data_IF_576238835712
#
_entry.id   IF_576238835712
#
_cell.length_a   1.000
_cell.length_b   1.000
_cell.length_c   1.000
_cell.angle_alpha   90.00
_cell.angle_beta   90.00
_cell.angle_gamma   90.00
#
_symmetry.space_group_name_H-M   'P 1'
#
loop_
_entity.id
_entity.type
_entity.pdbx_description
1 polymer ?
#
# COMPACT_ATOMS: atom_id res chain seq x y z
N UNK A 1 13.96 -66.96 -19.01
CA UNK A 1 12.11 -65.18 -18.86
C UNK A 1 12.99 -64.31 -18.18
N UNK A 2 13.35 -63.27 -18.42
CA UNK A 2 13.75 -62.09 -17.22
C UNK A 2 12.70 -61.08 -17.68
N UNK A 3 12.10 -60.72 -16.23
CA UNK A 3 11.47 -59.93 -15.48
C UNK A 3 11.57 -58.69 -15.66
N UNK A 4 11.36 -58.07 -16.23
CA UNK A 4 12.02 -56.20 -16.78
C UNK A 4 10.93 -56.24 -15.61
N UNK A 5 11.79 -54.84 -14.44
CA UNK A 5 11.23 -54.08 -13.82
C UNK A 5 11.08 -52.93 -13.60
N UNK A 6 9.56 -52.32 -14.57
CA UNK A 6 9.41 -50.90 -14.43
C UNK A 6 10.23 -49.88 -13.32
N UNK A 7 10.57 -49.56 -13.66
CA UNK A 7 10.60 -48.14 -12.58
C UNK A 7 9.91 -46.54 -12.86
N UNK A 8 8.50 -46.93 -12.33
CA UNK A 8 7.63 -45.95 -12.62
C UNK A 8 8.23 -44.46 -11.28
N UNK A 9 9.24 -43.89 -12.61
CA UNK A 9 9.43 -42.43 -12.54
C UNK A 9 8.18 -41.61 -11.64
N UNK A 10 7.75 -41.78 -10.98
CA UNK A 10 6.97 -40.97 -10.59
C UNK A 10 7.61 -39.29 -10.59
N UNK A 11 7.10 -38.41 -11.81
CA UNK A 11 7.53 -37.00 -12.16
C UNK A 11 7.17 -36.39 -11.00
N UNK A 12 7.73 -35.93 -10.05
CA UNK A 12 7.30 -34.50 -9.29
C UNK A 12 6.88 -33.37 -10.38
N UNK A 13 5.88 -33.80 -10.76
CA UNK A 13 5.16 -32.41 -10.93
C UNK A 13 5.35 -31.02 -10.08
N UNK A 14 6.27 -30.05 -10.70
CA UNK A 14 6.32 -28.80 -9.91
C UNK A 14 5.23 -28.54 -9.18
N UNK A 15 4.73 -28.64 -8.37
CA UNK A 15 3.52 -28.16 -7.50
C UNK A 15 3.72 -26.71 -7.01
N UNK A 16 3.02 -26.29 -8.59
CA UNK A 16 2.15 -24.81 -7.99
C UNK A 16 1.96 -24.63 -7.13
N UNK A 17 1.43 -23.65 -6.06
CA UNK A 17 0.17 -23.37 -4.76
C UNK A 17 -0.65 -23.64 -5.16
N UNK A 18 -1.28 -24.36 -4.63
CA UNK A 18 -2.88 -24.78 -4.48
C UNK A 18 -3.50 -23.44 -4.65
N UNK A 19 -4.55 -22.70 -5.32
CA UNK A 19 -5.60 -22.39 -5.05
C UNK A 19 -6.56 -22.67 -4.77
N UNK A 20 -7.59 -22.14 -3.54
CA UNK A 20 -9.08 -22.95 -3.35
C UNK A 20 -9.75 -21.50 -2.80
N UNK A 21 -10.85 -21.54 -3.48
CA UNK A 21 -12.00 -20.80 -2.87
C UNK A 21 -12.94 -21.11 -1.66
N UNK A 22 -13.28 -20.30 -0.84
CA UNK A 22 -14.25 -21.07 -0.02
C UNK A 22 -15.38 -19.74 0.33
N UNK A 23 -16.82 -20.41 0.36
CA UNK A 23 -18.06 -19.67 1.26
C UNK A 23 -17.83 -19.90 2.36
N UNK A 24 -18.06 -19.18 3.21
CA UNK A 24 -17.99 -19.22 4.47
C UNK A 24 -19.19 -18.31 5.51
N UNK A 25 -19.51 -18.52 6.49
CA UNK A 25 -19.95 -17.82 7.46
C UNK A 25 -19.26 -16.74 8.21
N UNK A 26 -19.33 -15.63 8.48
CA UNK A 26 -18.26 -14.39 8.90
C UNK A 26 -17.56 -14.95 9.86
N UNK A 27 -17.91 -16.30 11.09
CA UNK A 27 -17.66 -16.64 12.06
C UNK A 27 -16.75 -17.60 11.78
N UNK A 28 -16.81 -18.42 10.76
CA UNK A 28 -15.72 -19.23 10.05
C UNK A 28 -14.44 -18.66 9.79
N UNK A 29 -14.94 -17.72 8.78
CA UNK A 29 -13.72 -16.83 7.91
C UNK A 29 -12.96 -16.15 8.65
N UNK A 30 -13.50 -15.80 9.91
CA UNK A 30 -12.68 -15.16 11.22
C UNK A 30 -11.51 -16.17 11.83
N UNK A 31 -11.35 -17.18 11.88
CA UNK A 31 -10.68 -18.16 12.64
C UNK A 31 -9.99 -18.86 11.56
N UNK A 32 -8.84 -19.24 11.55
CA UNK A 32 -7.90 -19.58 10.88
C UNK A 32 -7.85 -21.86 11.27
N UNK A 33 -8.52 -21.72 12.21
CA UNK A 33 -7.97 -22.62 12.61
C UNK A 33 -10.13 -23.89 12.10
N UNK A 34 -10.80 -22.81 11.67
CA UNK A 34 -11.64 -23.45 11.25
C UNK A 34 -11.76 -23.63 9.54
N UNK A 35 -11.45 -22.82 9.12
CA UNK A 35 -11.15 -23.01 7.47
C UNK A 35 -10.02 -23.44 6.99
N UNK A 36 -8.69 -23.24 8.00
CA UNK A 36 -7.91 -24.18 7.45
C UNK A 36 -8.07 -25.84 6.90
N UNK A 37 -8.99 -26.44 8.08
CA UNK A 37 -9.35 -27.81 7.75
C UNK A 37 -10.13 -27.89 6.09
N UNK A 38 -10.84 -27.19 5.95
CA UNK A 38 -12.15 -26.94 5.17
C UNK A 38 -10.87 -26.72 3.45
N UNK A 39 -10.08 -25.77 3.61
CA UNK A 39 -9.48 -25.26 2.65
C UNK A 39 -8.39 -26.65 2.45
N UNK A 40 -7.88 -27.29 3.15
CA UNK A 40 -6.98 -28.44 2.98
C UNK A 40 -8.03 -29.58 1.96
N UNK A 41 -8.87 -29.79 2.57
CA UNK A 41 -9.73 -30.57 1.88
C UNK A 41 -10.54 -30.25 0.51
N UNK A 42 -10.31 -29.04 0.71
CA UNK A 42 -11.14 -28.32 -0.60
C UNK A 42 -10.23 -28.82 -1.59
N UNK A 43 -8.74 -28.58 -1.61
CA UNK A 43 -7.60 -29.10 -1.93
C UNK A 43 -6.92 -30.47 -2.29
N UNK A 44 -7.54 -31.48 -1.53
CA UNK A 44 -7.21 -32.64 -1.98
C UNK A 44 -6.04 -33.07 -1.08
N UNK A 45 -5.80 -32.28 -0.47
CA UNK A 45 -4.77 -32.52 0.36
C UNK A 45 -5.13 -32.89 2.12
N UNK A 46 -3.77 -33.72 2.97
CA UNK A 46 -4.20 -33.49 3.97
C UNK A 46 -3.59 -32.47 4.97
N UNK A 47 -4.22 -31.82 6.31
CA UNK A 47 -3.76 -30.56 6.74
C UNK A 47 -2.42 -30.68 7.03
N UNK A 48 -2.18 -31.40 7.42
CA UNK A 48 -0.47 -31.60 8.07
C UNK A 48 0.35 -31.31 6.90
N UNK A 49 0.05 -31.61 5.78
CA UNK A 49 1.22 -32.00 4.50
C UNK A 49 0.82 -29.82 4.21
N UNK A 50 0.20 -29.36 4.83
CA UNK A 50 -0.16 -27.99 4.65
C UNK A 50 0.98 -26.88 5.32
N UNK A 51 2.17 -26.38 4.66
CA UNK A 51 3.14 -25.37 5.20
C UNK A 51 3.10 -24.06 5.66
N UNK A 52 2.17 -23.90 4.73
CA UNK A 52 1.43 -21.98 4.56
C UNK A 52 0.48 -22.06 4.20
N UNK A 53 -0.70 -21.40 5.35
CA UNK A 53 -2.14 -21.42 4.07
C UNK A 53 -2.31 -19.61 4.16
N UNK A 54 -1.79 -19.39 2.85
CA UNK A 54 -2.22 -17.82 2.55
C UNK A 54 -3.87 -17.25 1.95
N UNK A 55 -4.24 -16.33 2.44
CA UNK A 55 -5.16 -15.84 1.92
C UNK A 55 -4.68 -14.56 1.15
N UNK A 56 -5.31 -14.40 0.12
CA UNK A 56 -5.11 -13.93 -1.50
C UNK A 56 -6.17 -13.01 -1.62
N UNK A 57 -7.41 -13.21 -1.55
CA UNK A 57 -8.82 -12.74 -1.24
C UNK A 57 -9.29 -12.99 -0.05
N UNK A 58 -9.99 -11.63 -0.16
CA UNK A 58 -11.59 -11.59 0.85
C UNK A 58 -12.07 -11.03 0.44
N UNK A 59 -13.88 -10.94 0.44
CA UNK A 59 -14.69 -10.24 0.29
C UNK A 59 -16.37 -10.81 0.97
N UNK A 60 -16.80 -9.87 0.65
CA UNK A 60 -18.26 -9.84 1.73
C UNK A 60 -18.98 -9.61 0.68
N UNK A 61 -20.00 -10.69 0.65
CA UNK A 61 -21.55 -10.71 -0.18
C UNK A 61 -22.56 -10.77 1.07
N UNK A 62 -23.29 -9.74 1.18
CA UNK A 62 -23.93 -9.16 2.26
C UNK A 62 -25.30 -8.93 1.64
N UNK A 63 -25.56 -9.20 -0.19
CA UNK A 63 -26.71 -9.49 -0.62
C UNK A 63 -28.36 -10.73 0.02
N UNK A 64 -27.48 -11.56 0.73
CA UNK A 64 -28.54 -12.63 1.40
C UNK A 64 -29.24 -11.90 2.84
N UNK A 65 -29.66 -12.27 2.99
CA UNK A 65 -30.57 -11.92 4.78
C UNK A 65 -29.27 -12.95 5.71
N UNK A 66 -28.66 -13.54 5.32
CA UNK A 66 -26.72 -14.18 6.15
C UNK A 66 -25.40 -13.58 4.86
N UNK A 67 -24.91 -13.39 6.11
CA UNK A 67 -23.73 -12.64 4.71
C UNK A 67 -22.95 -13.95 5.39
N UNK A 68 -22.41 -13.83 3.45
CA UNK A 68 -21.24 -14.77 3.20
C UNK A 68 -19.58 -14.09 3.06
N UNK A 69 -18.87 -14.85 3.32
CA UNK A 69 -17.49 -14.49 2.80
C UNK A 69 -16.87 -15.08 2.62
N UNK A 70 -15.98 -14.83 1.29
CA UNK A 70 -15.31 -15.67 0.09
C UNK A 70 -14.03 -15.18 0.34
N UNK A 71 -12.75 -16.48 0.80
CA UNK A 71 -12.03 -16.31 1.19
C UNK A 71 -10.89 -17.25 -0.25
N UNK A 72 -9.83 -16.48 -1.14
CA UNK A 72 -9.75 -16.83 -1.90
C UNK A 72 -8.23 -17.38 -1.21
N UNK A 73 -7.29 -18.94 -1.11
CA UNK A 73 -6.79 -19.04 -0.58
C UNK A 73 -5.28 -19.86 -1.27
N UNK A 74 -4.41 -19.75 -0.99
CA UNK A 74 -3.34 -20.29 -1.60
C UNK A 74 -2.55 -21.28 -0.50
N UNK A 75 -2.44 -22.56 -1.01
CA UNK A 75 -1.96 -24.23 0.22
C UNK A 75 -0.57 -24.05 -0.14
N UNK A 76 0.36 -23.94 0.32
CA UNK A 76 1.75 -24.05 -0.26
C UNK A 76 2.37 -25.79 1.33
N UNK A 77 3.09 -26.62 0.42
CA UNK A 77 3.75 -27.57 0.79
C UNK A 77 4.79 -27.37 1.84
N UNK A 78 5.34 -28.53 2.16
CA UNK A 78 6.97 -27.74 2.82
C UNK A 78 7.93 -27.99 1.99
N UNK A 79 8.86 -26.92 1.52
CA UNK A 79 9.64 -26.58 0.71
C UNK A 79 9.67 -26.10 -0.84
N UNK A 80 8.05 -25.60 -0.91
CA UNK A 80 7.65 -24.89 -1.41
C UNK A 80 7.65 -23.39 -1.95
N UNK A 81 8.15 -22.91 -2.80
CA UNK A 81 8.67 -21.30 -2.86
C UNK A 81 7.40 -20.54 -2.56
N UNK A 82 7.59 -19.96 -1.46
CA UNK A 82 6.65 -19.03 -0.85
C UNK A 82 6.95 -17.83 -1.76
N UNK A 83 6.38 -16.61 -1.72
CA UNK A 83 6.24 -15.34 -2.05
C UNK A 83 7.12 -14.63 -1.20
N UNK A 84 8.08 -14.21 -1.69
CA UNK A 84 9.13 -13.34 -0.92
C UNK A 84 8.29 -12.18 -0.28
N UNK A 85 8.50 -11.86 0.67
CA UNK A 85 8.30 -10.48 1.17
C UNK A 85 8.27 -9.15 0.55
N UNK A 86 8.05 -8.11 0.13
CA UNK A 86 8.66 -7.35 -0.47
C UNK A 86 9.89 -6.51 0.16
N UNK A 87 10.80 -6.47 -0.29
CA UNK A 87 11.89 -5.78 0.30
C UNK A 87 11.39 -3.94 -0.17
N UNK A 88 12.01 -3.02 1.08
CA UNK A 88 11.55 -1.50 0.65
C UNK A 88 13.43 -0.98 0.74
N UNK A 89 14.30 -0.71 -0.12
CA UNK A 89 15.25 -0.23 -0.06
C UNK A 89 15.07 0.98 -0.35
N UNK A 90 15.60 2.82 1.12
CA UNK A 90 15.50 3.94 0.25
C UNK A 90 17.30 4.39 0.76
N UNK A 91 18.23 4.20 -0.11
CA UNK A 91 19.49 4.57 0.04
C UNK A 91 19.66 6.31 0.36
N UNK A 92 20.71 6.14 0.88
CA UNK A 92 20.98 7.51 1.25
C UNK A 92 21.07 8.78 -0.18
N UNK A 93 20.90 9.75 -0.49
CA UNK A 93 20.45 10.22 -1.46
C UNK A 93 21.39 12.21 -1.18
N UNK A 94 21.58 12.19 -0.43
CA UNK A 94 21.89 13.66 0.41
C UNK A 94 22.44 14.43 -0.88
N UNK A 95 23.48 13.88 -1.97
CA UNK A 95 24.45 14.41 -2.44
C UNK A 95 24.35 14.03 -3.53
N UNK A 96 22.87 13.78 -4.13
CA UNK A 96 22.43 13.25 -5.87
C UNK A 96 21.37 14.25 -6.10
N UNK A 97 21.49 14.28 -7.71
CA UNK A 97 20.72 15.24 -8.28
C UNK A 97 18.95 15.71 -7.49
N UNK A 98 18.82 16.56 -7.16
CA UNK A 98 17.86 17.15 -7.24
C UNK A 98 16.58 16.70 -7.72
N UNK A 99 15.40 16.47 -7.41
CA UNK A 99 14.25 16.71 -8.25
C UNK A 99 13.03 17.09 -7.28
N UNK A 100 12.47 18.12 -7.22
CA UNK A 100 11.71 19.32 -7.33
C UNK A 100 10.03 17.79 -7.86
N UNK A 101 9.21 18.44 -6.35
CA UNK A 101 8.01 17.42 -6.20
C UNK A 101 7.24 18.55 -5.47
N UNK A 102 6.28 19.09 -6.54
CA UNK A 102 5.08 19.72 -5.58
C UNK A 102 3.58 19.17 -5.40
N UNK A 103 3.83 19.35 -3.74
CA UNK A 103 2.61 19.12 -3.49
C UNK A 103 3.27 17.38 -2.59
N UNK A 104 3.07 17.56 -1.13
CA UNK A 104 2.72 16.52 -0.21
C UNK A 104 1.84 15.57 -0.20
N UNK A 105 0.70 15.62 -0.97
CA UNK A 105 -0.27 14.26 -1.29
C UNK A 105 0.33 13.54 -1.47
N UNK A 106 -0.59 12.15 -1.79
CA UNK A 106 -0.32 10.55 -1.90
C UNK A 106 0.78 10.34 -3.43
N UNK A 107 0.52 11.06 -4.43
CA UNK A 107 1.17 11.58 -5.52
C UNK A 107 2.48 11.83 -5.37
N UNK A 108 2.56 13.05 -4.98
CA UNK A 108 3.79 13.68 -4.21
C UNK A 108 4.63 12.69 -3.51
N UNK A 109 3.86 12.13 -2.52
CA UNK A 109 4.82 10.86 -1.47
C UNK A 109 5.36 9.94 -2.14
N UNK A 110 4.23 9.34 -2.92
CA UNK A 110 4.70 8.41 -3.54
C UNK A 110 5.64 8.26 -4.62
N UNK A 111 5.56 9.73 -5.34
CA UNK A 111 6.95 9.99 -6.38
C UNK A 111 8.05 10.22 -5.74
N UNK A 112 7.87 11.33 -4.65
CA UNK A 112 9.50 11.14 -3.65
C UNK A 112 10.01 9.69 -3.17
N UNK A 113 9.27 9.06 -2.73
CA UNK A 113 9.97 7.57 -2.68
C UNK A 113 10.12 7.08 -3.65
N UNK A 114 9.65 7.17 -4.99
CA UNK A 114 10.41 6.40 -6.42
C UNK A 114 11.55 7.20 -6.66
N UNK A 115 11.84 8.23 -6.29
CA UNK A 115 13.10 9.08 -6.44
C UNK A 115 14.15 8.47 -5.94
N UNK A 116 13.70 8.75 -4.74
CA UNK A 116 14.81 7.70 -3.95
C UNK A 116 15.16 6.15 -3.92
N UNK A 117 14.43 5.46 -4.54
CA UNK A 117 14.85 4.19 -4.74
C UNK A 117 15.80 4.29 -6.38
N UNK A 118 15.59 5.22 -7.49
CA UNK A 118 16.05 5.58 -8.39
C UNK A 118 17.41 6.46 -8.27
N UNK A 119 18.01 6.59 -7.24
CA UNK A 119 19.35 7.56 -6.33
C UNK A 119 18.96 9.19 -6.57
N UNK A 120 17.38 9.65 -6.75
CA UNK A 120 17.44 10.78 -6.31
C UNK A 120 17.07 11.52 -5.50
N UNK A 121 17.38 13.21 -5.41
CA UNK A 121 17.54 13.66 -4.32
C UNK A 121 15.71 14.35 -4.13
N UNK A 122 14.48 13.75 -3.55
CA UNK A 122 13.36 14.55 -3.56
C UNK A 122 13.44 16.06 -2.77
N UNK A 123 12.98 16.71 -3.57
CA UNK A 123 12.45 18.42 -2.76
C UNK A 123 11.17 18.66 -2.68
N UNK A 124 10.28 18.17 -1.76
CA UNK A 124 9.09 18.30 -1.56
C UNK A 124 8.45 19.76 -1.40
N UNK A 125 7.58 20.79 -2.23
CA UNK A 125 7.76 21.58 -1.71
C UNK A 125 5.80 21.32 -1.77
N UNK A 126 5.59 21.81 -0.32
CA UNK A 126 3.77 21.65 0.01
C UNK A 126 3.56 23.01 0.77
N UNK A 127 2.32 23.93 0.00
CA UNK A 127 2.20 24.83 0.22
C UNK A 127 1.02 24.99 1.88
N UNK A 128 0.79 24.13 2.37
CA UNK A 128 0.20 23.38 3.51
C UNK A 128 0.76 23.51 4.43
N UNK A 129 0.14 23.17 5.73
CA UNK A 129 1.04 22.71 6.85
C UNK A 129 1.42 21.22 7.36
N UNK A 130 2.35 20.66 8.39
CA UNK A 130 2.18 19.12 8.54
C UNK A 130 0.83 18.68 9.30
N UNK A 131 0.99 17.40 8.90
CA UNK A 131 -0.37 16.82 9.52
C UNK A 131 -0.86 17.16 10.71
N UNK A 132 0.14 17.37 12.00
CA UNK A 132 -0.21 17.50 13.42
C UNK A 132 -1.11 19.08 13.22
N UNK A 133 -0.23 20.24 12.51
CA UNK A 133 -0.59 21.55 12.77
C UNK A 133 -1.79 21.56 11.67
N UNK A 134 -2.12 20.83 10.24
CA UNK A 134 -3.40 20.80 9.68
C UNK A 134 -4.87 20.13 10.46
N UNK A 135 -4.02 19.34 11.60
CA UNK A 135 -5.32 18.88 11.94
C UNK A 135 -6.10 20.23 12.98
N UNK A 136 -5.21 21.38 13.36
CA UNK A 136 -6.00 22.13 14.07
C UNK A 136 -6.33 23.54 13.42
N UNK A 137 -5.82 23.31 11.70
CA UNK A 137 -6.88 24.18 11.70
C UNK A 137 -8.26 23.70 10.96
N UNK A 138 -8.47 22.44 10.52
CA UNK A 138 -9.37 21.39 10.32
C UNK A 138 -10.38 21.90 11.79
N UNK A 139 -9.82 21.45 12.97
CA UNK A 139 -10.42 21.38 13.83
C UNK A 139 -11.03 23.48 13.67
N UNK A 140 -10.32 24.28 13.77
CA UNK A 140 -10.91 26.10 13.43
C UNK A 140 -12.04 26.19 12.38
N UNK A 141 -12.21 25.40 11.29
CA UNK A 141 -13.03 25.29 10.24
C UNK A 141 -14.62 24.28 10.84
N UNK A 142 -14.24 23.61 11.52
CA UNK A 142 -15.22 22.90 12.00
C UNK A 142 -16.03 24.03 13.46
N UNK A 143 -15.30 24.61 14.22
CA UNK A 143 -15.71 25.13 15.16
C UNK A 143 -16.72 26.43 14.57
N UNK A 144 -15.58 27.50 14.00
CA UNK A 144 -15.73 28.29 13.19
C UNK A 144 -16.17 28.73 12.17
N UNK A 145 -16.18 27.93 10.99
CA UNK A 145 -16.40 28.19 9.65
C UNK A 145 -14.97 28.88 9.22
N UNK A 146 -13.95 28.84 9.83
CA UNK A 146 -12.36 29.36 9.46
C UNK A 146 -11.32 28.64 8.53
N UNK A 147 -11.75 29.49 7.01
CA UNK A 147 -10.38 28.36 6.21
C UNK A 147 -9.59 28.58 6.17
N UNK A 148 -8.38 28.50 6.63
CA UNK A 148 -6.73 28.84 6.16
C UNK A 148 -6.82 28.35 4.91
N UNK A 149 -6.44 28.94 3.63
CA UNK A 149 -6.24 29.11 2.36
C UNK A 149 -5.40 28.12 1.82
N UNK A 150 -4.10 28.37 2.70
CA UNK A 150 -3.16 26.97 2.26
C UNK A 150 -2.97 25.79 3.05
N UNK A 151 -3.81 25.71 4.28
CA UNK A 151 -3.94 24.36 5.00
C UNK A 151 -5.26 24.47 5.62
N UNK A 152 -6.04 23.18 5.19
CA UNK A 152 -7.24 22.81 5.04
C UNK A 152 -7.29 21.28 5.15
N UNK A 153 -8.70 21.05 4.28
CA UNK A 153 -9.00 19.55 3.92
C UNK A 153 -8.16 19.21 2.73
N UNK A 154 -8.23 20.08 2.03
CA UNK A 154 -7.83 19.97 0.38
C UNK A 154 -6.42 20.30 0.40
N UNK A 155 -5.48 21.11 1.26
CA UNK A 155 -4.24 21.52 1.23
C UNK A 155 -3.55 20.84 2.90
N UNK A 156 -2.45 20.66 2.69
CA UNK A 156 -1.48 20.29 3.52
C UNK A 156 -0.70 18.64 3.39
N UNK A 157 0.70 18.33 4.28
CA UNK A 157 0.59 17.33 4.30
C UNK A 157 -0.39 15.91 4.01
N UNK A 158 -0.09 15.41 3.12
CA UNK A 158 -0.88 13.68 2.54
C UNK A 158 -2.24 14.56 2.29
N UNK A 159 -2.50 15.28 1.39
CA UNK A 159 -3.48 15.81 0.93
C UNK A 159 -4.77 16.08 1.31
N UNK A 160 -5.71 15.68 0.55
CA UNK A 160 -7.10 15.61 0.50
C UNK A 160 -7.84 14.13 1.52
N UNK A 161 -6.71 13.09 1.20
CA UNK A 161 -7.01 12.23 1.75
C UNK A 161 -6.42 11.61 2.84
N UNK A 162 -5.76 12.71 3.95
CA UNK A 162 -5.17 12.70 4.91
C UNK A 162 -6.05 12.23 6.54
N UNK A 163 -7.18 12.86 5.70
CA UNK A 163 -8.06 12.44 7.27
C UNK A 163 -9.56 12.24 6.27
N UNK A 164 -9.43 11.50 5.63
CA UNK A 164 -10.71 10.53 4.97
C UNK A 164 -10.86 9.39 5.80
N UNK A 165 -11.95 8.43 5.24
CA UNK A 165 -11.97 6.80 5.75
C UNK A 165 -10.59 6.17 5.13
N UNK A 166 -10.20 6.95 4.10
CA UNK A 166 -8.72 5.91 3.63
C UNK A 166 -9.17 5.15 2.57
N UNK A 167 -10.47 4.89 2.03
CA UNK A 167 -10.84 4.16 1.01
C UNK A 167 -9.99 3.38 -0.32
N UNK A 168 -8.86 2.75 -0.30
CA UNK A 168 -8.00 2.39 -1.48
C UNK A 168 -8.86 1.51 -2.41
N UNK A 169 -10.26 1.27 -2.57
CA UNK A 169 -10.70 0.71 -3.35
C UNK A 169 -10.54 1.34 -4.97
N UNK A 170 -10.23 1.04 -6.04
CA UNK A 170 -9.22 1.07 -7.80
C UNK A 170 -10.05 0.24 -8.47
N UNK A 171 -10.93 0.58 -9.54
CA UNK A 171 -11.12 0.05 -10.58
C UNK A 171 -10.41 -0.12 -11.59
N UNK A 172 -9.07 1.03 -11.63
CA UNK A 172 -8.02 1.24 -12.58
C UNK A 172 -6.96 0.24 -12.05
N UNK A 173 -6.48 -1.20 -12.37
CA UNK A 173 -6.02 -1.87 -11.94
C UNK A 173 -4.88 -2.13 -13.39
N UNK A 174 -5.15 -1.25 -14.41
CA UNK A 174 -4.17 -2.28 -15.55
C UNK A 174 -2.82 -0.57 -15.58
N UNK A 175 -2.68 -0.18 -15.09
CA UNK A 175 -1.82 0.97 -14.69
C UNK A 175 -0.99 1.05 -13.91
N UNK A 176 0.25 0.97 -14.01
CA UNK A 176 1.35 0.86 -12.38
C UNK A 176 1.03 -0.28 -12.03
N UNK A 177 2.19 -0.43 -10.62
CA UNK A 177 2.04 -1.43 -9.49
C UNK A 177 0.73 -1.01 -8.43
N UNK A 178 -0.29 -1.44 -8.41
CA UNK A 178 -1.43 -1.29 -7.45
C UNK A 178 -0.93 -2.21 -6.15
N UNK A 179 0.08 -3.41 -6.71
CA UNK A 179 0.32 -4.00 -4.79
C UNK A 179 1.34 -3.51 -4.36
N UNK A 180 2.36 -3.05 -5.28
CA UNK A 180 3.90 -1.71 -4.74
C UNK A 180 3.19 -1.01 -4.01
N UNK A 181 1.92 -0.31 -4.22
CA UNK A 181 0.90 0.92 -3.49
C UNK A 181 0.55 0.52 -2.20
N UNK A 182 0.13 -0.86 -2.76
CA UNK A 182 -0.64 -1.34 -0.55
C UNK A 182 0.51 -1.58 -0.07
N UNK A 183 1.56 -2.43 -0.97
CA UNK A 183 2.46 -2.41 0.01
C UNK A 183 3.47 -1.47 0.65
N UNK A 184 3.64 -0.63 0.24
CA UNK A 184 4.40 0.89 0.67
C UNK A 184 3.14 1.27 1.94
N UNK A 185 2.20 1.09 2.03
CA UNK A 185 1.48 1.49 2.63
C UNK A 185 1.33 0.89 3.99
N UNK A 186 1.67 -0.62 3.60
CA UNK A 186 1.90 -1.76 4.98
C UNK A 186 2.74 -1.69 5.52
N UNK A 187 4.52 -1.23 4.22
CA UNK A 187 5.23 -0.66 5.13
C UNK A 187 5.68 0.23 6.07
N UNK A 188 4.76 1.51 5.87
CA UNK A 188 4.57 2.71 6.68
C UNK A 188 3.09 2.16 7.88
N UNK A 189 2.80 1.22 8.09
CA UNK A 189 2.38 0.81 9.14
C UNK A 189 0.81 1.03 8.87
N UNK A 190 0.20 0.48 7.80
CA UNK A 190 -0.86 0.24 7.37
C UNK A 190 -1.17 -1.39 7.71
N UNK A 191 -2.48 -1.92 7.93
CA UNK A 191 -2.65 -3.00 8.32
C UNK A 191 -2.41 -3.94 7.21
N UNK A 192 -1.94 -5.38 6.82
CA UNK A 192 -1.64 -5.99 6.25
C UNK A 192 -2.59 -6.57 5.58
N UNK A 193 -4.41 -6.40 5.85
CA UNK A 193 -5.74 -6.74 5.49
C UNK A 193 -5.53 -5.99 4.37
N UNK A 194 -5.19 -4.67 3.90
CA UNK A 194 -5.52 -3.93 3.03
C UNK A 194 -4.95 -4.84 1.36
N UNK A 195 -4.24 -5.80 1.54
CA UNK A 195 -3.50 -6.59 0.73
C UNK A 195 -4.32 -7.51 0.54
N UNK A 196 -4.72 -7.79 0.87
CA UNK A 196 -5.93 -9.03 0.52
C UNK A 196 -7.56 -8.81 0.42
N UNK A 197 -7.89 -7.70 1.13
CA UNK A 197 -9.69 -6.78 0.90
C UNK A 197 -9.63 -6.75 -0.18
N UNK A 198 -11.00 -7.10 -0.82
CA UNK A 198 -11.57 -6.67 -2.07
C UNK A 198 -11.84 -5.43 -1.77
N UNK A 199 -12.18 -4.67 -0.90
CA UNK A 199 -12.17 -3.40 -0.78
C UNK A 199 -11.38 -2.81 0.42
N UNK A 200 -10.18 -2.49 0.25
CA UNK A 200 -9.24 -2.25 1.63
C UNK A 200 -9.70 -0.87 1.71
N UNK A 201 -9.71 -0.55 2.89
CA UNK A 201 -9.50 0.72 3.77
C UNK A 201 -8.23 0.90 4.44
N UNK A 202 -8.15 2.19 4.98
CA UNK A 202 -6.93 2.04 6.07
C UNK A 202 -7.98 2.39 7.56
N UNK A 203 -8.92 3.76 7.50
CA UNK A 203 -9.48 4.17 8.59
C UNK A 203 -8.74 6.05 8.87
N UNK A 204 -9.63 6.57 9.10
CA UNK A 204 -9.02 8.03 9.39
C UNK A 204 -8.27 8.40 10.51
N UNK A 205 -8.19 7.47 11.38
CA UNK A 205 -7.04 7.38 12.81
C UNK A 205 -6.02 7.52 12.06
N UNK A 206 -5.67 6.21 11.17
CA UNK A 206 -4.11 5.61 10.98
C UNK A 206 -3.68 6.26 9.76
N UNK A 207 -4.65 7.22 8.65
CA UNK A 207 -3.77 7.56 7.37
C UNK A 207 -3.02 8.71 7.95
N UNK A 208 -2.98 9.69 9.06
CA UNK A 208 -1.96 10.72 9.64
C UNK A 208 -0.35 10.28 9.67
N UNK A 209 -1.05 9.19 10.41
CA UNK A 209 0.73 8.84 10.73
C UNK A 209 1.48 8.05 9.94
N UNK A 210 0.62 7.35 8.87
CA UNK A 210 1.58 6.41 7.81
C UNK A 210 1.83 7.75 6.91
N UNK A 211 1.07 8.75 6.50
CA UNK A 211 1.39 10.17 5.93
C UNK A 211 2.93 10.40 6.80
N UNK A 212 2.84 10.85 7.63
CA UNK A 212 4.04 11.06 8.60
C UNK A 212 5.34 10.69 8.67
N UNK A 213 4.91 8.51 8.69
CA UNK A 213 6.25 7.78 8.41
C UNK A 213 6.68 7.97 7.46
N UNK A 214 6.13 8.31 6.08
CA UNK A 214 6.31 8.25 4.62
C UNK A 214 7.47 9.79 4.77
N UNK A 215 7.03 10.72 5.22
CA UNK A 215 7.65 11.93 5.09
C UNK A 215 8.97 11.55 6.00
N UNK A 216 9.32 10.91 7.31
CA UNK A 216 10.17 10.38 7.54
C UNK A 216 10.59 9.45 7.09
N UNK A 217 10.87 8.74 6.19
CA UNK A 217 11.44 7.98 5.58
C UNK A 217 12.23 8.26 4.54
N UNK A 218 11.40 9.62 3.64
CA UNK A 218 11.85 10.32 2.48
C UNK A 218 13.01 11.32 3.58
N UNK A 219 12.85 12.00 4.61
CA UNK A 219 13.74 12.89 5.43
C UNK A 219 15.16 11.95 5.76
N UNK A 220 15.07 10.45 6.82
CA UNK A 220 15.73 10.04 6.44
C UNK A 220 16.74 9.52 5.64
N UNK A 221 16.39 9.16 4.15
CA UNK A 221 16.91 9.16 2.80
C UNK A 221 17.76 10.31 2.67
N UNK A 222 17.64 11.41 3.49
CA UNK A 222 18.57 12.74 2.37
C UNK A 222 17.02 13.53 1.72
N UNK A 223 16.08 13.24 1.68
CA UNK A 223 15.07 13.97 0.77
C UNK A 223 14.42 14.99 1.37
N UNK A 224 14.53 16.19 1.51
CA UNK A 224 13.89 17.54 1.95
C UNK A 224 12.63 17.81 2.02
N UNK A 225 11.84 18.42 2.93
CA UNK A 225 10.48 18.61 2.25
C UNK A 225 10.21 20.33 2.89
N UNK A 226 10.09 21.63 2.39
CA UNK A 226 9.49 22.29 2.33
C UNK A 226 7.93 22.74 2.58
N UNK A 227 7.63 22.88 3.77
CA UNK A 227 6.29 23.55 3.93
C UNK A 227 5.85 24.67 3.99
N UNK A 228 4.64 25.29 3.61
CA UNK A 228 4.56 26.80 3.69
C UNK A 228 4.91 27.18 1.96
N UNK A 229 5.39 26.51 1.26
CA UNK A 229 5.89 26.55 0.40
C UNK A 229 4.88 26.71 -0.76
N UNK A 230 3.97 27.23 -1.06
CA UNK A 230 3.18 27.11 -2.24
C UNK A 230 3.97 27.98 -3.57
N UNK A 231 4.04 26.63 -4.40
CA UNK A 231 4.79 26.80 -5.99
C UNK A 231 3.64 27.53 -6.94
N UNK A 232 3.98 28.67 -7.56
CA UNK A 232 2.94 29.63 -8.18
C UNK A 232 3.52 29.47 -9.76
N UNK A 233 4.61 29.65 -9.99
CA UNK A 233 5.00 29.58 -11.42
C UNK A 233 6.27 28.58 -11.68
N UNK A 234 6.41 28.02 -12.89
CA UNK A 234 8.09 27.36 -13.28
C UNK A 234 8.92 28.43 -13.52
N UNK A 235 10.46 28.52 -13.27
CA UNK A 235 11.46 28.96 -13.74
C UNK A 235 11.81 28.30 -15.22
N UNK A 236 11.13 29.16 -16.48
CA UNK A 236 11.68 27.94 -17.62
C UNK A 236 12.96 29.15 -18.53
N UNK A 237 14.04 28.80 -18.58
CA UNK A 237 14.66 29.69 -19.46
C UNK A 237 15.11 28.77 -20.44
N UNK A 238 14.76 29.05 -21.71
CA UNK A 238 14.71 28.46 -23.04
C UNK A 238 13.60 27.55 -23.20
N UNK A 239 13.59 26.61 -23.46
CA UNK A 239 13.23 24.81 -23.17
C UNK A 239 13.34 24.39 -22.49
N UNK A 240 13.93 24.65 -21.44
CA UNK A 240 14.13 24.21 -20.07
C UNK A 240 13.56 24.44 -18.82
N UNK A 241 12.99 23.92 -17.99
CA UNK A 241 12.59 24.07 -16.26
C UNK A 241 13.85 24.33 -15.53
N UNK A 242 14.33 25.45 -15.08
CA UNK A 242 15.62 25.53 -14.31
C UNK A 242 14.74 25.49 -12.60
N UNK A 243 13.74 25.46 -12.57
CA UNK A 243 12.72 25.35 -11.21
C UNK A 243 11.45 25.62 -11.25
N UNK A 244 11.22 26.10 -10.11
CA UNK A 244 9.68 27.33 -9.61
C UNK A 244 9.98 27.69 -8.48
N UNK A 245 8.88 28.60 -8.74
CA UNK A 245 8.98 29.94 -7.73
C UNK A 245 7.52 29.56 -6.99
N UNK A 246 8.05 30.06 -5.70
CA UNK A 246 6.85 30.20 -4.28
C UNK A 246 6.53 31.19 -3.66
N UNK A 247 5.37 31.83 -3.87
CA UNK A 247 5.04 32.80 -2.81
C UNK A 247 5.02 33.65 -4.59
N UNK A 248 5.65 35.13 -3.62
CA UNK A 248 5.89 36.07 -4.25
C UNK A 248 7.21 36.11 -4.71
N UNK A 249 8.38 35.48 -4.21
CA UNK A 249 9.76 35.29 -4.39
C UNK A 249 10.47 34.55 -5.31
#
# INVERSE_FOLDING_TARGET
MRKKRYLCCTLSLSVMPQTVVLTLKPEEAADVHRYAPLAARAAGVAERDVALLRVVKRSIDARQRQPKVHLTLELYADGEPQPAPVHFDYPQVDHRTEVVVVGSGPAGLFAALRLIERGYRPIVLERGKRVAERKRDIAQINRNGAVDPDSNYAFGEGGAGTFSDGKLFTRSKKRGDYNKALQTLVFHGATPEILFEAHPHIGTDKLPGIMQRIRQTIVGAGGVFRFGSRVTDLKIEGDRIKGVWCGDE
#
